data_IF_675801318671
#
_entry.id   IF_675801318671
#
_cell.length_a   1.000
_cell.length_b   1.000
_cell.length_c   1.000
_cell.angle_alpha   90.00
_cell.angle_beta   90.00
_cell.angle_gamma   90.00
#
_symmetry.space_group_name_H-M   'P 1'
#
loop_
_entity.id
_entity.type
_entity.pdbx_description
1 polymer ?
#
# COMPACT_ATOMS: atom_id res chain seq x y z
N UNK A 1 -19.92 15.46 14.88
CA UNK A 1 -19.88 14.38 16.74
C UNK A 1 -19.09 13.61 16.37
N UNK A 2 -17.79 13.53 17.27
CA UNK A 2 -16.42 12.74 16.89
C UNK A 2 -16.90 11.70 17.89
N UNK A 3 -17.22 10.85 16.77
CA UNK A 3 -17.31 8.75 17.61
C UNK A 3 -16.46 8.78 18.40
N UNK A 4 -17.01 8.74 19.64
CA UNK A 4 -16.05 8.68 21.46
C UNK A 4 -15.47 7.30 21.24
N UNK A 5 -15.69 6.30 20.25
CA UNK A 5 -15.56 4.62 20.15
C UNK A 5 -14.48 4.97 18.99
N UNK A 6 -14.50 6.05 18.13
CA UNK A 6 -13.75 5.50 16.83
C UNK A 6 -12.30 5.31 17.02
N UNK A 7 -11.18 4.42 16.29
CA UNK A 7 -9.76 3.79 16.33
C UNK A 7 -8.91 5.15 16.42
N UNK A 8 -8.12 5.10 17.60
CA UNK A 8 -7.11 6.07 17.73
C UNK A 8 -6.06 5.94 16.46
N UNK A 9 -5.26 6.92 15.75
CA UNK A 9 -4.05 6.27 15.59
C UNK A 9 -2.86 5.26 16.49
N UNK A 10 -3.41 5.47 17.73
CA UNK A 10 -2.70 4.46 18.11
C UNK A 10 -3.06 3.03 18.67
N UNK A 11 -4.43 3.01 18.08
CA UNK A 11 -5.09 1.46 18.46
C UNK A 11 -4.46 0.19 16.93
N UNK A 12 -4.50 -0.75 17.58
CA UNK A 12 -4.08 -1.63 16.62
C UNK A 12 -5.42 -2.45 16.57
N UNK A 13 -5.55 -2.41 14.98
CA UNK A 13 -6.48 -2.57 14.48
C UNK A 13 -6.83 -3.96 14.33
N UNK A 14 -5.65 -4.90 14.41
CA UNK A 14 -5.90 -6.51 14.54
C UNK A 14 -6.10 -6.84 15.69
N UNK A 15 -6.59 -7.63 15.93
CA UNK A 15 -7.04 -8.83 17.44
C UNK A 15 -6.16 -9.81 17.89
N UNK A 16 -4.55 -9.91 16.89
CA UNK A 16 -3.85 -10.91 17.65
C UNK A 16 -3.01 -10.66 16.33
N UNK A 17 -1.59 -11.42 16.41
CA UNK A 17 -0.62 -11.82 15.36
C UNK A 17 -0.28 -10.82 14.25
N UNK A 18 -0.07 -9.53 15.11
CA UNK A 18 0.21 -8.27 13.86
C UNK A 18 0.14 -6.98 14.76
N UNK A 19 0.38 -6.17 13.84
CA UNK A 19 -0.01 -4.52 14.03
C UNK A 19 -0.05 -3.71 13.18
N UNK A 20 -1.69 -3.16 12.84
CA UNK A 20 -1.85 -2.24 11.99
C UNK A 20 -2.32 -0.91 13.07
N UNK A 21 -2.12 -0.04 12.08
CA UNK A 21 -2.66 1.14 12.90
C UNK A 21 -3.10 2.05 11.81
N UNK A 22 -4.38 3.08 12.17
CA UNK A 22 -4.77 3.90 11.27
C UNK A 22 -5.01 5.17 11.67
N UNK A 23 -3.97 5.83 10.67
CA UNK A 23 -3.16 7.20 11.02
C UNK A 23 -4.59 8.36 10.22
N UNK A 24 -5.24 7.70 9.67
CA UNK A 24 -6.58 8.84 9.23
C UNK A 24 -5.79 9.34 8.10
N UNK A 25 -6.82 10.39 7.68
CA UNK A 25 -6.56 11.41 6.80
C UNK A 25 -5.27 12.41 6.67
N UNK A 26 -3.82 12.12 6.64
CA UNK A 26 -3.12 12.87 6.44
C UNK A 26 -2.32 13.42 5.16
N UNK A 27 -3.15 13.90 4.12
CA UNK A 27 -2.87 14.79 2.78
C UNK A 27 -3.93 15.63 3.49
N UNK A 28 -3.77 16.94 3.54
CA UNK A 28 -4.46 18.17 3.31
C UNK A 28 -5.09 18.46 1.64
N UNK A 29 -4.45 17.87 0.27
CA UNK A 29 -4.96 18.30 -1.00
C UNK A 29 -4.65 16.80 -1.06
N UNK A 30 -5.48 15.92 -1.10
CA UNK A 30 -5.77 14.42 -1.61
C UNK A 30 -5.72 14.07 -3.41
N UNK A 31 -6.73 14.87 -3.52
CA UNK A 31 -7.48 15.18 -4.97
C UNK A 31 -6.19 15.72 -5.99
N UNK A 32 -5.71 16.60 -5.57
CA UNK A 32 -4.35 17.56 -6.10
C UNK A 32 -3.67 16.48 -6.31
N UNK A 33 -2.77 15.86 -5.57
CA UNK A 33 -1.65 15.00 -5.26
C UNK A 33 -2.27 13.61 -6.66
N UNK A 34 -3.43 13.29 -5.97
CA UNK A 34 -4.13 12.07 -7.26
C UNK A 34 -3.63 11.98 -8.87
N UNK A 35 -4.27 13.35 -9.22
CA UNK A 35 -4.06 14.02 -10.64
C UNK A 35 -3.02 14.32 -11.05
N UNK A 36 -2.13 14.99 -9.86
CA UNK A 36 -0.89 15.10 -10.41
C UNK A 36 0.47 13.66 -10.56
N UNK A 37 -0.74 12.91 -9.70
CA UNK A 37 0.28 11.04 -10.00
C UNK A 37 -0.17 10.78 -11.04
N UNK A 38 -1.48 10.91 -11.65
CA UNK A 38 -2.24 9.65 -12.28
C UNK A 38 -1.84 10.45 -13.55
N UNK A 39 -0.95 11.98 -13.77
CA UNK A 39 -0.86 12.50 -15.22
C UNK A 39 0.92 12.82 -15.63
N UNK A 40 1.48 12.34 -14.46
CA UNK A 40 2.96 12.66 -14.90
C UNK A 40 3.37 11.15 -14.40
N UNK A 41 3.10 9.92 -14.31
CA UNK A 41 3.97 9.19 -13.61
C UNK A 41 3.65 8.07 -15.22
N UNK A 42 4.84 7.47 -15.42
CA UNK A 42 4.89 6.36 -16.24
C UNK A 42 4.23 5.01 -15.81
N UNK A 43 2.97 5.36 -15.46
CA UNK A 43 2.33 3.88 -15.46
C UNK A 43 2.09 3.48 -16.52
N UNK A 44 2.62 1.41 -16.20
CA UNK A 44 2.89 0.72 -17.03
C UNK A 44 1.75 -0.53 -16.23
N UNK A 45 0.95 -1.43 -16.93
CA UNK A 45 0.07 -2.67 -16.87
C UNK A 45 1.16 -3.83 -16.70
N UNK A 46 0.31 -4.17 -15.28
CA UNK A 46 1.57 -5.05 -14.36
C UNK A 46 1.02 -6.16 -15.26
N UNK A 47 2.07 -7.04 -15.23
CA UNK A 47 2.07 -9.08 -16.25
C UNK A 47 1.97 -9.81 -14.48
N UNK A 48 1.19 -10.71 -14.40
CA UNK A 48 1.11 -11.32 -13.51
C UNK A 48 0.97 -12.82 -13.91
N UNK A 49 1.83 -13.84 -13.50
CA UNK A 49 2.03 -15.32 -14.08
C UNK A 49 0.64 -16.23 -12.86
N UNK A 50 -0.19 -16.59 -13.52
CA UNK A 50 -1.41 -17.38 -12.30
C UNK A 50 -1.63 -18.81 -12.98
N UNK A 51 -1.74 -19.75 -12.74
CA UNK A 51 -1.57 -21.03 -12.87
C UNK A 51 -0.90 -21.28 -14.11
N UNK A 52 0.40 -20.70 -14.55
CA UNK A 52 1.79 -21.13 -15.54
C UNK A 52 0.90 -20.35 -16.57
N UNK A 53 0.32 -19.37 -16.82
CA UNK A 53 -0.63 -18.73 -17.71
C UNK A 53 -0.33 -17.07 -17.42
N UNK A 54 0.35 -16.42 -18.38
CA UNK A 54 0.94 -15.02 -17.95
C UNK A 54 -0.47 -13.86 -18.68
N UNK A 55 -1.11 -13.10 -17.41
CA UNK A 55 -1.88 -12.11 -17.66
C UNK A 55 -1.66 -10.50 -17.45
N UNK A 56 -1.85 -10.00 -18.70
CA UNK A 56 -1.44 -8.21 -18.41
C UNK A 56 -3.29 -7.88 -17.87
N UNK A 57 -2.31 -7.14 -16.71
CA UNK A 57 -3.72 -6.34 -16.17
C UNK A 57 -4.12 -4.83 -15.93
N UNK A 58 -5.29 -5.13 -15.97
CA UNK A 58 -5.56 -3.51 -16.32
C UNK A 58 -5.19 -2.33 -15.24
N UNK A 59 -4.95 -2.81 -14.31
CA UNK A 59 -4.06 -2.33 -12.80
C UNK A 59 -2.67 -1.96 -13.32
N UNK A 60 -2.21 -0.92 -13.22
CA UNK A 60 -1.30 -0.04 -13.48
C UNK A 60 -0.11 0.02 -12.35
N UNK A 61 0.87 0.15 -12.65
CA UNK A 61 2.23 0.49 -11.58
C UNK A 61 2.94 1.08 -12.13
N UNK A 62 3.87 1.81 -10.78
CA UNK A 62 5.07 2.45 -10.80
C UNK A 62 5.73 2.05 -10.36
N UNK A 63 6.87 1.39 -9.90
CA UNK A 63 7.83 1.25 -9.11
C UNK A 63 8.93 2.44 -8.64
N UNK A 64 9.04 2.69 -7.75
CA UNK A 64 10.12 4.08 -7.58
C UNK A 64 11.30 3.18 -6.21
N UNK A 65 12.30 3.85 -6.29
CA UNK A 65 13.48 3.00 -5.46
C UNK A 65 14.93 4.03 -5.69
N UNK A 66 15.85 3.70 -4.86
CA UNK A 66 17.25 4.06 -5.25
C UNK A 66 17.56 2.95 -6.43
N UNK A 67 19.01 3.82 -7.01
CA UNK A 67 19.27 2.77 -8.53
C UNK A 67 19.55 1.02 -7.94
N UNK A 68 20.44 0.98 -6.74
CA UNK A 68 20.28 -0.04 -6.53
C UNK A 68 19.39 -1.35 -5.82
N UNK A 69 17.90 -1.11 -5.92
CA UNK A 69 17.10 -1.73 -5.90
C UNK A 69 16.23 -2.56 -7.10
N UNK A 70 16.89 -3.50 -7.40
CA UNK A 70 15.96 -4.34 -8.48
C UNK A 70 14.87 -4.97 -8.01
N UNK A 71 14.02 -5.14 -8.12
CA UNK A 71 13.14 -5.28 -7.74
C UNK A 71 12.11 -6.82 -8.60
N UNK A 72 12.29 -8.24 -8.07
CA UNK A 72 11.52 -8.86 -8.84
C UNK A 72 10.07 -9.09 -7.98
N UNK A 73 8.89 -9.50 -8.72
CA UNK A 73 7.96 -10.09 -8.49
C UNK A 73 7.26 -10.54 -9.41
N UNK A 74 6.47 -11.88 -8.46
CA UNK A 74 5.79 -13.09 -9.95
C UNK A 74 6.78 -13.41 -10.95
N UNK A 75 8.14 -13.15 -10.57
CA UNK A 75 9.29 -14.35 -11.86
C UNK A 75 9.66 -13.02 -12.96
N UNK A 76 9.26 -11.46 -12.98
CA UNK A 76 9.62 -10.75 -13.62
C UNK A 76 10.34 -9.52 -12.82
N UNK A 77 11.61 -9.05 -13.58
CA UNK A 77 11.78 -7.77 -13.35
C UNK A 77 11.30 -6.44 -13.56
N UNK A 78 11.09 -5.86 -12.50
CA UNK A 78 10.51 -4.18 -12.75
C UNK A 78 11.42 -3.08 -12.76
N UNK A 79 11.43 -2.22 -13.84
CA UNK A 79 12.18 -1.22 -13.79
C UNK A 79 11.88 -0.39 -12.64
N UNK A 80 12.70 -0.42 -11.37
CA UNK A 80 12.85 1.08 -10.65
C UNK A 80 13.14 2.29 -11.63
N UNK A 81 12.24 3.08 -11.08
CA UNK A 81 12.49 4.34 -11.67
C UNK A 81 13.01 5.93 -10.36
N UNK A 82 13.34 6.69 -10.54
CA UNK A 82 14.35 7.61 -9.39
C UNK A 82 12.98 8.10 -8.77
N UNK A 83 12.82 8.36 -7.53
CA UNK A 83 11.44 9.30 -6.76
C UNK A 83 11.72 10.67 -7.72
N UNK A 84 9.98 10.66 -7.87
CA UNK A 84 9.49 12.33 -8.51
C UNK A 84 9.57 12.89 -6.74
N UNK A 85 9.82 14.43 -7.61
CA UNK A 85 9.85 15.23 -6.52
C UNK A 85 8.33 14.82 -5.58
N UNK A 86 7.12 14.62 -6.17
CA UNK A 86 5.90 14.74 -5.54
C UNK A 86 6.38 13.23 -4.38
N UNK A 87 6.31 12.10 -5.21
CA UNK A 87 6.57 10.97 -4.09
C UNK A 87 7.51 11.10 -3.41
N UNK A 88 8.47 11.94 -3.23
CA UNK A 88 9.75 11.72 -1.99
C UNK A 88 8.82 13.03 -1.00
N UNK A 89 8.25 13.87 -1.07
CA UNK A 89 7.89 14.59 -0.34
C UNK A 89 6.81 14.04 0.42
N UNK A 90 5.80 12.71 -0.16
CA UNK A 90 4.93 12.76 0.23
C UNK A 90 5.61 10.93 1.65
N UNK A 91 6.35 10.65 1.19
CA UNK A 91 7.74 9.57 1.74
C UNK A 91 8.04 10.78 3.21
N UNK A 92 8.79 11.45 3.09
CA UNK A 92 9.32 12.10 4.10
C UNK A 92 8.05 12.72 4.65
N UNK A 93 6.36 12.92 4.33
CA UNK A 93 5.78 13.63 5.30
C UNK A 93 4.57 12.33 5.93
N UNK A 94 4.80 10.90 5.56
CA UNK A 94 4.72 9.43 5.56
C UNK A 94 5.62 9.13 7.17
N UNK A 95 7.16 9.45 6.84
CA UNK A 95 7.92 9.12 7.77
C UNK A 95 7.89 9.88 9.21
N UNK A 96 7.16 11.32 8.81
CA UNK A 96 6.85 12.36 9.83
C UNK A 96 5.74 11.67 10.80
N UNK A 97 4.87 11.45 10.03
CA UNK A 97 3.66 10.79 10.50
C UNK A 97 4.20 9.61 11.67
N UNK A 98 4.60 8.69 10.96
CA UNK A 98 5.26 7.33 12.05
C UNK A 98 5.91 7.87 12.74
N UNK A 99 7.13 8.72 13.08
CA UNK A 99 7.58 9.11 14.13
C UNK A 99 6.80 9.49 15.07
N UNK A 100 5.96 10.23 14.64
CA UNK A 100 5.07 10.96 15.99
C UNK A 100 4.34 10.16 16.19
N UNK A 101 4.00 8.58 16.24
CA UNK A 101 3.66 7.18 16.84
C UNK A 101 4.60 5.77 17.45
N UNK A 102 5.67 7.06 17.52
CA UNK A 102 7.27 5.86 17.68
C UNK A 102 7.93 4.89 16.63
N UNK A 103 7.36 5.25 15.67
CA UNK A 103 7.50 4.16 14.57
C UNK A 103 8.77 4.84 13.57
N UNK A 104 9.80 4.47 13.97
CA UNK A 104 11.06 4.64 13.41
C UNK A 104 11.33 4.07 11.91
N UNK A 105 11.60 4.36 11.00
CA UNK A 105 11.93 4.09 9.55
C UNK A 105 12.48 5.12 8.26
N UNK A 106 13.01 4.34 7.41
CA UNK A 106 13.25 5.27 6.09
C UNK A 106 13.21 4.46 5.02
N UNK A 107 12.46 4.94 4.44
CA UNK A 107 11.88 3.97 3.24
C UNK A 107 12.46 4.08 1.94
N UNK A 108 12.74 3.25 1.51
CA UNK A 108 13.91 3.72 0.34
C UNK A 108 13.08 3.13 -1.00
N UNK A 109 12.30 2.46 -0.75
CA UNK A 109 11.17 2.16 -1.93
C UNK A 109 9.67 2.11 -1.88
N UNK A 110 9.11 2.44 -3.19
CA UNK A 110 7.49 2.61 -3.23
C UNK A 110 7.38 2.35 -4.22
N UNK A 111 6.25 1.27 -3.74
CA UNK A 111 5.30 0.69 -5.41
C UNK A 111 3.98 1.42 -5.72
N UNK A 112 3.68 1.41 -6.70
CA UNK A 112 2.47 2.83 -6.80
C UNK A 112 1.96 1.67 -7.50
N UNK A 113 -0.01 1.39 -7.33
CA UNK A 113 -0.51 0.90 -7.63
C UNK A 113 -1.45 1.68 -8.14
N UNK A 114 -1.80 1.86 -9.87
CA UNK A 114 -3.20 2.75 -10.12
C UNK A 114 -4.85 1.55 -10.52
N UNK A 115 -5.35 1.57 -9.96
CA UNK A 115 -6.50 1.03 -10.09
C UNK A 115 -7.40 1.93 -11.12
N UNK A 116 -7.67 1.74 -12.50
CA UNK A 116 -9.09 2.11 -12.98
C UNK A 116 -10.13 2.74 -12.47
N UNK A 117 -10.67 1.37 -11.92
CA UNK A 117 -12.08 1.41 -11.55
C UNK A 117 -12.22 0.44 -10.16
N UNK A 118 -13.41 -0.36 -9.86
CA UNK A 118 -14.05 -1.15 -9.01
C UNK A 118 -13.73 -2.42 -9.78
N UNK A 119 -13.66 -2.54 -10.50
CA UNK A 119 -13.66 -3.83 -11.48
C UNK A 119 -12.11 -4.49 -11.25
N UNK A 120 -11.02 -3.49 -11.07
CA UNK A 120 -9.84 -4.21 -10.62
C UNK A 120 -9.40 -4.50 -9.02
N UNK A 121 -8.75 -4.94 -8.59
CA UNK A 121 -8.53 -5.52 -7.10
C UNK A 121 -7.54 -5.91 -7.25
N UNK A 122 -6.47 -6.71 -5.56
CA UNK A 122 -6.02 -7.46 -5.86
C UNK A 122 -6.09 -8.65 -4.87
N UNK A 123 -5.86 -9.88 -5.22
CA UNK A 123 -6.38 -11.12 -4.30
C UNK A 123 -5.48 -10.81 -3.07
N UNK A 124 -6.00 -11.28 -1.97
CA UNK A 124 -4.96 -12.17 -0.75
C UNK A 124 -3.64 -12.36 -1.15
N UNK A 125 -2.96 -11.51 -0.43
CA UNK A 125 -1.17 -11.77 -0.65
C UNK A 125 -0.81 -11.06 0.85
N UNK A 126 0.44 -11.58 1.12
CA UNK A 126 1.37 -10.90 2.05
C UNK A 126 2.56 -9.66 1.32
N UNK A 127 3.34 -8.96 1.72
CA UNK A 127 3.90 -8.35 1.45
C UNK A 127 5.25 -9.06 2.19
N UNK A 128 5.41 -10.20 1.52
CA UNK A 128 6.74 -10.89 2.22
C UNK A 128 7.61 -11.34 1.47
N UNK A 129 8.39 -10.63 0.19
CA UNK A 129 9.38 -10.71 -0.51
C UNK A 129 10.63 -10.68 0.12
N UNK A 130 11.29 -11.59 -0.35
CA UNK A 130 12.98 -11.74 0.95
C UNK A 130 14.09 -10.53 1.02
N UNK A 131 13.38 -9.53 0.00
CA UNK A 131 13.97 -8.33 0.12
C UNK A 131 13.82 -7.86 1.48
N UNK A 132 12.30 -8.25 1.89
CA UNK A 132 11.85 -7.34 3.72
C UNK A 132 12.62 -7.80 4.98
N UNK A 133 12.57 -7.30 5.71
CA UNK A 133 12.97 -7.47 6.65
C UNK A 133 12.17 -8.73 7.56
N UNK A 134 12.52 -9.72 8.71
CA UNK A 134 11.23 -10.77 9.09
C UNK A 134 9.99 -9.81 9.41
N UNK A 135 10.34 -8.33 10.23
CA UNK A 135 9.07 -7.69 10.32
C UNK A 135 9.15 -6.51 9.84
N UNK A 136 8.45 -6.09 8.87
CA UNK A 136 8.84 -5.62 7.82
C UNK A 136 7.67 -3.98 8.29
N UNK A 137 7.89 -2.53 8.36
CA UNK A 137 7.48 -1.68 8.39
C UNK A 137 6.41 -1.40 6.94
N UNK A 138 5.50 -1.59 7.17
CA UNK A 138 4.83 -1.19 5.08
C UNK A 138 4.44 0.24 5.62
N UNK A 139 4.07 1.15 4.81
CA UNK A 139 3.09 2.25 5.50
C UNK A 139 1.93 2.03 3.98
N UNK A 140 0.62 2.25 3.74
CA UNK A 140 0.47 2.50 2.63
C UNK A 140 -0.69 3.70 2.49
N UNK A 141 -0.42 4.42 2.01
CA UNK A 141 -1.30 5.87 1.28
C UNK A 141 -2.25 5.53 0.16
N UNK A 142 -3.95 6.02 0.58
CA UNK A 142 -4.56 5.70 -0.58
C UNK A 142 -5.25 7.37 -1.08
N UNK A 143 -5.43 7.68 -2.68
CA UNK A 143 -5.75 8.27 -2.94
C UNK A 143 -7.00 7.72 -4.14
N UNK A 144 -7.85 8.99 -4.21
CA UNK A 144 -8.99 8.57 -5.08
C UNK A 144 -10.29 7.89 -4.38
N UNK A 145 -10.69 7.18 -5.14
CA UNK A 145 -12.17 6.56 -4.97
C UNK A 145 -12.10 5.75 -3.77
N UNK A 146 -12.94 5.53 -2.58
CA UNK A 146 -12.46 5.02 -1.62
C UNK A 146 -12.98 3.57 -1.77
N UNK A 147 -11.98 2.40 -1.33
CA UNK A 147 -12.10 0.87 -1.60
C UNK A 147 -11.83 0.20 -0.35
N UNK A 148 -12.62 -0.55 -0.45
CA UNK A 148 -12.53 -1.74 0.53
C UNK A 148 -11.44 -2.71 0.82
N UNK A 149 -10.60 -2.22 2.21
CA UNK A 149 -9.61 -3.22 2.58
C UNK A 149 -9.78 -3.98 3.29
N UNK A 150 -9.14 -5.64 2.81
CA UNK A 150 -9.54 -6.39 4.05
C UNK A 150 -8.23 -7.52 4.03
N UNK A 151 -8.24 -7.31 5.54
CA UNK A 151 -6.99 -8.06 6.20
C UNK A 151 -7.71 -9.35 6.56
N UNK A 152 -6.97 -10.37 6.16
CA UNK A 152 -7.18 -12.24 6.52
C UNK A 152 -6.45 -12.66 7.39
N UNK A 153 -6.53 -13.14 8.25
CA UNK A 153 -5.64 -14.23 9.03
C UNK A 153 -5.26 -15.76 8.72
N UNK A 154 -4.56 -16.04 8.45
CA UNK A 154 -3.96 -16.81 7.47
C UNK A 154 -4.30 -18.45 8.19
N UNK A 155 -4.49 -18.91 9.68
CA UNK A 155 -4.58 -19.62 9.99
C UNK A 155 -6.37 -19.34 10.79
N UNK A 156 -6.21 -18.34 11.13
CA UNK A 156 -8.01 -18.50 12.10
C UNK A 156 -9.23 -18.09 10.90
N UNK A 157 -8.28 -17.72 9.90
CA UNK A 157 -9.42 -16.98 8.90
C UNK A 157 -10.34 -15.53 9.07
N UNK A 158 -10.19 -15.28 9.83
CA UNK A 158 -10.55 -13.96 11.07
C UNK A 158 -10.51 -12.71 10.00
N UNK A 159 -11.39 -12.00 9.85
CA UNK A 159 -11.46 -10.61 9.23
C UNK A 159 -11.43 -9.53 9.81
N UNK A 160 -10.91 -8.61 9.42
CA UNK A 160 -10.91 -7.16 9.70
C UNK A 160 -10.88 -6.55 8.26
N UNK A 161 -11.87 -5.41 8.13
CA UNK A 161 -12.49 -4.67 7.16
C UNK A 161 -12.11 -3.18 7.47
N UNK A 162 -11.82 -2.40 6.28
CA UNK A 162 -11.28 -0.76 6.47
C UNK A 162 -12.07 -0.66 4.65
N UNK A 163 -12.35 0.25 5.30
CA UNK A 163 -12.70 1.62 3.73
C UNK A 163 -11.57 2.64 4.04
N UNK A 164 -10.72 2.10 3.07
CA UNK A 164 -9.49 3.36 3.03
C UNK A 164 -9.82 4.83 2.18
N UNK A 165 -10.01 6.02 2.62
CA UNK A 165 -10.33 6.92 1.71
C UNK A 165 -8.94 7.58 1.12
N UNK A 166 -9.75 8.53 0.78
CA UNK A 166 -8.21 9.69 -0.28
C UNK A 166 -8.04 10.33 1.09
N UNK A 167 -6.58 10.28 0.69
CA UNK A 167 -5.64 10.63 2.07
C UNK A 167 -5.08 9.88 2.67
N UNK A 168 -6.15 9.09 2.87
CA UNK A 168 -5.74 7.85 4.63
C UNK A 168 -4.98 7.17 4.61
N UNK A 169 -3.47 7.25 5.77
CA UNK A 169 -2.92 6.18 5.81
C UNK A 169 -3.08 5.02 6.40
N UNK A 170 -2.29 4.06 6.35
CA UNK A 170 -2.15 2.76 7.24
C UNK A 170 -0.94 2.25 7.37
N UNK A 171 -0.41 1.92 8.72
CA UNK A 171 0.81 1.42 8.92
C UNK A 171 0.58 -0.16 9.18
N UNK A 172 1.26 -0.98 8.35
CA UNK A 172 1.48 -2.44 8.35
C UNK A 172 3.29 -2.82 9.29
N UNK A 173 3.05 -3.41 10.45
CA UNK A 173 3.85 -3.37 11.30
C UNK A 173 4.15 -4.59 11.93
N UNK A 174 5.41 -4.94 12.64
CA UNK A 174 5.91 -6.24 13.74
C UNK A 174 5.31 -7.56 12.81
N UNK A 175 4.77 -8.67 13.65
CA UNK A 175 4.50 -9.90 12.67
C UNK A 175 3.28 -10.01 11.87
N UNK A 176 2.50 -8.65 10.91
CA UNK A 176 1.69 -8.85 10.10
C UNK A 176 2.11 -9.90 9.34
N UNK A 177 3.16 -9.54 8.38
CA UNK A 177 3.10 -10.06 7.01
C UNK A 177 3.60 -11.93 7.10
N UNK A 178 3.70 -11.70 8.05
CA UNK A 178 3.77 -13.24 8.56
C UNK A 178 2.29 -14.17 8.88
N UNK A 179 1.74 -13.34 9.68
CA UNK A 179 0.29 -13.97 9.93
C UNK A 179 -0.82 -13.31 9.50
N UNK A 180 -1.29 -12.26 8.50
CA UNK A 180 -2.26 -11.92 8.33
C UNK A 180 -1.58 -11.66 6.46
N UNK A 181 -2.94 -12.03 5.71
CA UNK A 181 -2.81 -11.18 4.28
C UNK A 181 -4.01 -10.26 4.22
N UNK A 182 -3.46 -9.39 3.52
CA UNK A 182 -4.34 -7.98 2.84
C UNK A 182 -4.72 -8.17 1.17
N UNK A 183 -6.40 -7.34 1.36
CA UNK A 183 -6.37 -7.52 -0.43
C UNK A 183 -7.26 -6.31 -0.46
N UNK A 184 -7.54 -5.82 -1.84
CA UNK A 184 -8.52 -4.51 -2.16
C UNK A 184 -9.49 -5.94 -2.70
N UNK A 185 -10.83 -5.56 -2.38
CA UNK A 185 -11.85 -6.39 -3.03
C UNK A 185 -12.31 -5.58 -4.56
N UNK A 186 -12.58 -6.20 -5.28
CA UNK A 186 -13.54 -5.68 -6.52
C UNK A 186 -15.03 -5.43 -5.94
N UNK A 187 -15.69 -4.18 -6.92
CA UNK A 187 -16.71 -3.86 -6.50
C UNK A 187 -17.43 -3.31 -7.95
N UNK A 188 -18.65 -3.28 -8.14
CA UNK A 188 -19.38 -3.09 -9.41
C UNK A 188 -19.61 -1.65 -8.94
N UNK A 189 -19.91 -0.80 -8.11
CA UNK A 189 -20.52 0.28 -7.58
C UNK A 189 -19.63 1.45 -7.44
N UNK A 190 -18.11 1.12 -7.55
CA UNK A 190 -16.93 1.87 -7.91
C UNK A 190 -16.22 2.50 -9.10
N UNK A 191 -16.58 3.08 -9.94
CA UNK A 191 -16.33 3.74 -11.47
C UNK A 191 -14.94 4.65 -11.27
N UNK A 192 -14.83 5.28 -10.21
CA UNK A 192 -13.47 5.96 -10.28
C UNK A 192 -12.13 4.99 -9.74
N UNK A 193 -11.30 6.19 -10.27
CA UNK A 193 -9.74 5.30 -10.20
C UNK A 193 -9.38 5.37 -8.47
N UNK A 194 -8.38 4.65 -8.39
CA UNK A 194 -7.68 4.99 -7.24
C UNK A 194 -6.53 4.43 -7.26
N UNK A 195 -5.24 5.40 -6.82
CA UNK A 195 -3.98 5.29 -6.75
C UNK A 195 -3.32 4.60 -5.16
N UNK A 196 -2.18 3.65 -5.21
CA UNK A 196 -2.11 3.42 -3.48
C UNK A 196 -0.65 3.54 -3.94
N UNK A 197 0.03 4.01 -3.03
CA UNK A 197 1.51 4.70 -2.39
C UNK A 197 1.68 3.32 -1.44
N UNK A 198 2.51 2.38 -1.84
CA UNK A 198 3.24 1.60 -0.48
C UNK A 198 4.59 1.76 -0.36
N UNK A 199 4.96 2.08 1.13
CA UNK A 199 6.32 2.71 1.23
C UNK A 199 7.06 1.50 1.77
N UNK A 200 8.09 1.11 1.82
CA UNK A 200 9.31 -0.52 2.11
C UNK A 200 10.25 0.31 2.14
N UNK A 201 10.88 -0.49 3.05
CA UNK A 201 12.52 -0.37 3.45
C UNK A 201 13.04 -2.08 2.85
N UNK A 202 13.51 -1.66 1.59
CA UNK A 202 14.22 -3.00 0.56
C UNK A 202 15.34 -3.39 0.89
N UNK A 203 15.90 -4.30 1.60
CA UNK A 203 17.63 -4.59 1.63
C UNK A 203 18.13 -3.87 0.41
N UNK A 204 19.54 -3.54 0.52
CA UNK A 204 20.71 -3.31 -0.46
C UNK A 204 21.11 -4.28 -0.87
N UNK A 205 21.20 -4.81 -2.02
CA UNK A 205 22.41 -5.98 -2.85
C UNK A 205 23.42 -5.47 -2.33
#
# INVERSE_FOLDING_TARGET
MTDLFAPTPTDNLLPCDGKVNDLGIVIDYPSALYYALLTTLPWQSDIVTLFGKTHVTTRQIVWMGGSDIDYHYSGHTRQTIAWTDNVFHVKRHVEEQLTALGINTNFNSCLLNYYPSGDDGMGYHADDEKELSDQPIIASLSLGATRKFVFKHKKTQDKVELYLESGQLIVMHGATQKYWKHSITKTKTVHEGRISLTFRQMALN
#
